data_IF_637326868011
#
_entry.id   IF_637326868011
#
_cell.length_a   1.000
_cell.length_b   1.000
_cell.length_c   1.000
_cell.angle_alpha   90.00
_cell.angle_beta   90.00
_cell.angle_gamma   90.00
#
_symmetry.space_group_name_H-M   'P 1'
#
loop_
_entity.id
_entity.type
_entity.pdbx_description
1 polymer ?
#
# COMPACT_ATOMS: atom_id res chain seq x y z
N UNK A 1 0.93 20.35 37.24
CA UNK A 1 1.00 19.68 35.89
C UNK A 1 0.81 20.51 34.86
N UNK A 2 1.67 20.67 33.61
CA UNK A 2 1.64 21.58 32.60
C UNK A 2 0.38 20.77 31.44
N UNK A 3 -0.66 21.37 31.68
CA UNK A 3 -2.06 21.27 30.50
C UNK A 3 -1.50 21.33 29.34
N UNK A 4 -0.70 22.14 28.99
CA UNK A 4 -0.47 22.74 27.13
C UNK A 4 0.42 21.73 27.28
N UNK A 5 1.87 21.22 27.60
CA UNK A 5 2.39 19.71 27.63
C UNK A 5 1.68 18.84 27.14
N UNK A 6 0.48 18.30 28.11
CA UNK A 6 -0.53 17.20 27.89
C UNK A 6 -0.86 17.23 26.80
N UNK A 7 -1.59 18.54 26.39
CA UNK A 7 -2.39 18.54 25.23
C UNK A 7 -1.43 18.28 24.14
N UNK A 8 -0.82 19.34 24.15
CA UNK A 8 0.33 18.73 22.53
C UNK A 8 0.38 17.77 22.33
N UNK A 9 1.19 16.91 23.62
CA UNK A 9 1.13 14.97 23.55
C UNK A 9 -0.20 14.17 23.10
N UNK A 10 -1.18 14.67 23.77
CA UNK A 10 -2.64 13.88 23.24
C UNK A 10 -3.06 14.38 21.33
N UNK A 11 -2.54 15.66 21.52
CA UNK A 11 -2.77 15.79 19.78
C UNK A 11 -1.98 15.25 19.07
N UNK A 12 -0.82 15.06 19.55
CA UNK A 12 0.20 14.56 18.73
C UNK A 12 -0.14 12.58 18.47
N UNK A 13 -0.65 12.05 19.53
CA UNK A 13 -0.90 10.45 19.73
C UNK A 13 -1.67 10.72 18.71
N UNK A 14 -3.25 11.42 18.50
CA UNK A 14 -3.99 11.62 18.10
C UNK A 14 -3.75 11.68 16.34
N UNK A 15 -2.46 12.83 15.92
CA UNK A 15 -1.91 12.75 14.77
C UNK A 15 -1.70 11.13 13.95
N UNK A 16 -0.89 10.73 15.02
CA UNK A 16 0.03 9.43 14.55
C UNK A 16 -0.87 8.31 14.46
N UNK A 17 -2.05 8.42 15.30
CA UNK A 17 -3.36 7.24 15.08
C UNK A 17 -3.72 7.49 13.50
N UNK A 18 -4.32 8.48 13.25
CA UNK A 18 -5.04 8.68 12.19
C UNK A 18 -3.86 8.65 11.04
N UNK A 19 -2.80 8.92 11.31
CA UNK A 19 -1.53 9.08 10.02
C UNK A 19 -1.36 7.20 9.66
N UNK A 20 -1.46 6.26 10.69
CA UNK A 20 -1.73 4.75 10.62
C UNK A 20 -2.85 4.52 9.83
N UNK A 21 -4.00 4.91 10.12
CA UNK A 21 -5.14 4.51 9.82
C UNK A 21 -5.48 5.14 7.97
N UNK A 22 -5.07 5.57 7.94
CA UNK A 22 -5.07 6.68 6.14
C UNK A 22 -3.88 6.37 5.79
N UNK A 23 -2.47 5.38 6.32
CA UNK A 23 -1.35 4.75 5.57
C UNK A 23 -2.25 3.43 5.54
N UNK A 24 -2.85 2.60 6.11
CA UNK A 24 -3.16 1.74 5.76
C UNK A 24 -4.55 1.61 5.24
N UNK A 25 -5.78 2.25 4.89
CA UNK A 25 -6.73 2.24 4.25
C UNK A 25 -6.47 2.58 2.57
N UNK A 26 -5.19 3.50 2.62
CA UNK A 26 -4.60 3.62 1.08
C UNK A 26 -3.79 2.54 0.53
N UNK A 27 -2.95 1.92 1.25
CA UNK A 27 -2.67 0.99 1.08
C UNK A 27 -3.51 -0.01 0.44
N UNK A 28 -4.76 -0.44 0.84
CA UNK A 28 -5.90 -1.39 0.82
C UNK A 28 -6.36 -0.88 -0.59
N UNK A 29 -6.87 0.12 -0.50
CA UNK A 29 -7.60 0.87 -1.94
C UNK A 29 -6.50 0.95 -3.14
N UNK A 30 -5.44 1.36 -3.11
CA UNK A 30 -4.39 1.00 -3.95
C UNK A 30 -4.62 -0.77 -4.18
N UNK A 31 -3.78 -1.57 -3.90
CA UNK A 31 -4.28 -2.95 -3.78
C UNK A 31 -5.28 -3.37 -4.62
N UNK A 32 -6.46 -2.51 -4.43
CA UNK A 32 -7.79 -3.05 -4.90
C UNK A 32 -7.96 -2.33 -6.34
N UNK A 33 -7.14 -1.50 -6.18
CA UNK A 33 -7.31 -0.51 -7.97
C UNK A 33 -6.46 -1.58 -8.66
N UNK A 34 -5.29 -2.27 -7.93
CA UNK A 34 -4.25 -2.99 -8.87
C UNK A 34 -4.89 -4.31 -9.16
N UNK A 35 -6.44 -4.52 -8.68
CA UNK A 35 -6.81 -5.76 -8.99
C UNK A 35 -6.13 -7.05 -7.74
N UNK A 36 -5.66 -6.67 -7.09
CA UNK A 36 -4.71 -7.27 -5.81
C UNK A 36 -6.15 -7.94 -4.65
N UNK A 37 -6.69 -9.35 -4.89
CA UNK A 37 -7.94 -10.14 -4.29
C UNK A 37 -6.95 -10.04 -2.55
N UNK A 38 -7.63 -9.26 -1.90
CA UNK A 38 -7.60 -8.77 -0.07
C UNK A 38 -8.22 -9.49 0.14
N UNK A 39 -9.22 -10.48 -0.46
CA UNK A 39 -9.69 -11.33 0.71
C UNK A 39 -8.78 -12.47 1.23
N UNK A 40 -7.31 -12.81 0.73
CA UNK A 40 -6.69 -13.84 1.02
C UNK A 40 -5.26 -13.43 2.26
N UNK A 41 -6.10 -11.67 2.66
CA UNK A 41 -4.60 -11.01 3.17
C UNK A 41 -5.19 -10.55 4.48
N UNK A 42 -6.13 -11.36 5.71
CA UNK A 42 -6.86 -10.46 6.50
C UNK A 42 -5.72 -10.64 7.48
N UNK A 43 -4.43 -11.58 7.79
CA UNK A 43 -3.58 -11.54 8.12
C UNK A 43 -2.18 -10.08 8.78
N UNK A 44 -2.42 -9.54 7.29
CA UNK A 44 -1.75 -8.01 7.81
C UNK A 44 -1.91 -7.34 9.01
N UNK A 45 -3.73 -7.03 8.79
CA UNK A 45 -4.18 -5.92 9.71
C UNK A 45 -3.97 -6.64 11.24
N UNK A 46 -3.95 -7.88 11.62
CA UNK A 46 -3.43 -8.18 13.15
C UNK A 46 -2.51 -7.77 13.70
N UNK A 47 -1.47 -7.99 12.54
CA UNK A 47 0.08 -8.30 13.32
C UNK A 47 1.11 -7.73 12.70
N UNK A 48 1.01 -6.24 12.43
CA UNK A 48 2.59 -5.75 12.29
C UNK A 48 2.93 -5.92 13.77
N UNK A 49 4.27 -6.50 13.76
CA UNK A 49 5.14 -6.62 14.18
C UNK A 49 6.45 -6.55 13.73
N UNK A 50 7.30 -5.13 14.72
CA UNK A 50 8.51 -5.37 13.60
C UNK A 50 9.48 -6.07 13.94
N UNK A 51 9.93 -7.24 12.86
CA UNK A 51 10.87 -8.31 13.15
C UNK A 51 10.26 -10.08 13.06
N UNK A 52 9.06 -10.07 12.06
CA UNK A 52 8.48 -11.31 11.62
C UNK A 52 9.20 -11.79 10.42
N UNK A 53 9.84 -12.51 10.57
CA UNK A 53 10.28 -13.21 9.29
C UNK A 53 9.68 -13.63 8.07
N UNK A 54 10.28 -14.13 7.02
CA UNK A 54 9.25 -13.87 5.68
C UNK A 54 8.20 -14.80 5.98
N UNK A 55 7.34 -15.29 6.01
CA UNK A 55 6.12 -16.37 5.64
C UNK A 55 5.58 -16.22 4.23
N UNK A 56 5.99 -17.27 3.51
CA UNK A 56 6.14 -17.39 2.07
C UNK A 56 5.07 -16.85 1.26
N UNK A 57 5.14 -16.13 0.33
CA UNK A 57 4.19 -15.25 -0.89
C UNK A 57 3.54 -16.48 -1.51
N UNK A 58 2.27 -16.73 -0.90
CA UNK A 58 1.37 -17.21 -1.89
C UNK A 58 1.07 -16.29 -3.03
N UNK A 59 1.31 -17.40 -4.40
CA UNK A 59 1.35 -16.27 -5.93
C UNK A 59 0.19 -16.00 -5.77
N UNK A 60 -0.45 -14.81 -5.69
CA UNK A 60 -1.67 -14.70 -5.92
C UNK A 60 -1.71 -14.29 -7.54
N UNK A 61 -2.35 -15.43 -8.57
CA UNK A 61 -2.14 -15.57 -9.70
C UNK A 61 -3.24 -14.62 -10.21
N UNK A 62 -3.02 -13.25 -10.57
CA UNK A 62 -3.53 -12.61 -11.35
C UNK A 62 -3.07 -12.22 -12.80
N UNK A 63 -3.52 -13.14 -13.67
CA UNK A 63 -3.17 -13.26 -14.89
C UNK A 63 -2.86 -12.10 -15.59
N UNK A 64 -3.70 -10.86 -15.41
CA UNK A 64 -4.25 -9.86 -16.44
C UNK A 64 -3.22 -8.69 -16.17
N UNK A 65 -2.92 -8.57 -14.97
CA UNK A 65 -2.05 -7.50 -14.15
C UNK A 65 -0.58 -8.72 -14.76
N UNK A 66 -0.30 -9.28 -14.75
CA UNK A 66 1.05 -9.81 -14.74
C UNK A 66 1.51 -9.23 -16.07
N UNK A 67 1.02 -9.49 -17.60
CA UNK A 67 1.31 -8.97 -18.49
C UNK A 67 2.31 -7.53 -18.60
N UNK A 68 1.48 -6.34 -18.16
CA UNK A 68 1.84 -5.30 -18.17
C UNK A 68 2.84 -4.84 -16.98
N UNK A 69 2.74 -5.55 -16.05
CA UNK A 69 3.95 -5.36 -14.98
C UNK A 69 5.55 -5.60 -15.75
N UNK A 70 5.49 -7.16 -16.53
CA UNK A 70 7.03 -7.59 -17.47
C UNK A 70 7.10 -6.39 -18.04
N UNK A 71 6.08 -5.29 -18.76
CA UNK A 71 6.57 -4.70 -19.89
C UNK A 71 7.27 -3.38 -19.40
N UNK A 72 6.81 -2.88 -18.05
CA UNK A 72 7.70 -1.80 -17.41
C UNK A 72 8.97 -2.44 -16.19
N UNK A 73 9.60 -3.29 -16.87
CA UNK A 73 10.21 -3.67 -15.92
C UNK A 73 9.85 -4.15 -14.15
N UNK A 74 8.83 -4.13 -13.79
CA UNK A 74 8.56 -4.56 -12.42
C UNK A 74 8.37 -5.67 -12.19
N UNK A 75 8.54 -6.09 -10.86
CA UNK A 75 8.62 -7.86 -10.15
C UNK A 75 7.15 -8.00 -11.12
N UNK A 76 6.48 -9.15 -11.21
CA UNK A 76 5.60 -9.87 -11.88
C UNK A 76 4.29 -9.16 -11.58
N UNK A 77 4.02 -8.58 -10.31
CA UNK A 77 2.72 -8.32 -9.58
C UNK A 77 2.69 -6.78 -8.90
N UNK A 78 2.27 -5.89 -9.09
CA UNK A 78 2.16 -4.60 -8.90
C UNK A 78 1.13 -4.59 -7.41
N UNK A 79 1.63 -5.01 -6.16
CA UNK A 79 1.25 -4.88 -4.90
C UNK A 79 2.11 -3.99 -4.10
N UNK A 80 1.28 -3.08 -3.38
CA UNK A 80 1.70 -2.21 -2.13
C UNK A 80 1.58 -2.73 -0.48
N UNK A 81 3.10 -2.83 -0.38
CA UNK A 81 3.30 -3.42 1.29
C UNK A 81 4.00 -2.27 2.09
N UNK A 82 4.33 -1.62 1.61
CA UNK A 82 5.25 -0.32 2.18
C UNK A 82 4.59 1.13 1.81
N UNK A 83 3.63 1.37 1.70
CA UNK A 83 3.24 2.82 1.02
C UNK A 83 4.57 3.94 0.51
N UNK A 84 4.89 4.13 1.87
CA UNK A 84 6.19 5.67 0.85
C UNK A 84 7.19 4.92 0.39
N UNK A 85 7.80 3.16 0.71
CA UNK A 85 8.79 3.19 -0.07
C UNK A 85 8.45 2.75 -1.45
N UNK A 86 7.46 1.72 -1.61
CA UNK A 86 6.77 1.23 -3.02
C UNK A 86 6.14 2.41 -4.06
N UNK A 87 5.84 3.07 -3.65
CA UNK A 87 5.34 4.72 -4.50
C UNK A 87 6.37 5.20 -5.08
N UNK A 88 8.05 5.62 -4.26
CA UNK A 88 8.70 6.21 -3.82
C UNK A 88 9.05 6.43 -5.69
N UNK A 89 9.65 5.46 -6.50
CA UNK A 89 9.93 5.80 -8.08
C UNK A 89 8.94 5.77 -9.20
N UNK A 90 7.31 5.98 -8.40
CA UNK A 90 6.54 7.15 -9.43
C UNK A 90 5.92 6.02 -10.34
N UNK A 91 6.21 4.41 -10.49
CA UNK A 91 5.13 3.83 -11.22
C UNK A 91 4.30 3.43 -11.22
N UNK A 92 4.21 3.07 -9.86
CA UNK A 92 2.95 2.28 -9.19
C UNK A 92 1.85 3.82 -9.16
N UNK A 93 2.13 5.01 -9.31
CA UNK A 93 1.72 6.03 -9.09
C UNK A 93 1.12 6.05 -10.22
N UNK A 94 2.00 6.56 -11.93
CA UNK A 94 1.43 6.50 -13.10
C UNK A 94 0.31 5.53 -13.51
N UNK A 95 0.60 3.84 -13.02
CA UNK A 95 -0.13 3.04 -13.43
C UNK A 95 -1.52 3.17 -12.86
N UNK A 96 -1.40 3.77 -11.16
CA UNK A 96 -2.68 4.08 -10.81
C UNK A 96 -3.72 4.95 -11.25
N UNK A 97 -2.60 6.29 -11.82
CA UNK A 97 -3.36 6.89 -12.80
C UNK A 97 -4.05 6.87 -13.97
N UNK A 98 -3.33 5.70 -14.86
CA UNK A 98 -3.64 5.69 -15.79
C UNK A 98 -4.92 4.20 -15.45
N UNK A 99 -4.97 3.91 -14.82
CA UNK A 99 -6.11 3.14 -14.06
C UNK A 99 -7.56 3.58 -13.75
N UNK A 100 -7.12 4.80 -13.57
CA UNK A 100 -8.58 6.09 -12.57
C UNK A 100 -8.65 6.68 -13.79
N UNK A 101 -8.25 7.24 -14.64
CA UNK A 101 -8.21 7.66 -15.92
C UNK A 101 -8.81 7.33 -17.00
N UNK A 102 -8.74 6.02 -17.14
CA UNK A 102 -8.75 4.90 -18.19
C UNK A 102 -7.46 5.57 -19.78
N UNK A 103 -6.96 6.50 -19.28
CA UNK A 103 -5.70 6.64 -20.28
C UNK A 103 -4.59 6.32 -20.13
N UNK A 104 -3.74 6.08 -21.50
CA UNK A 104 -2.20 5.82 -21.05
C UNK A 104 -1.52 7.12 -21.20
N UNK A 105 -0.47 6.83 -20.16
CA UNK A 105 0.22 7.86 -19.75
C UNK A 105 1.77 8.30 -20.40
N UNK A 106 2.25 6.61 -20.29
CA UNK A 106 3.81 6.25 -21.25
C UNK A 106 2.93 5.68 -22.09
N UNK A 107 3.40 5.54 -23.41
CA UNK A 107 3.65 5.43 -24.79
C UNK A 107 4.77 4.51 -25.20
#
# INVERSE_FOLDING_TARGET
MNSSLYEASRIRKLANEREKMQKMLFTKWINAQLGVDLSSLDDICGSWSPGSSKVGSKELRLPYYNQVARLWGLSEYLFVQELYEDLRDGRILIRLLELLSGQYLVS
#
